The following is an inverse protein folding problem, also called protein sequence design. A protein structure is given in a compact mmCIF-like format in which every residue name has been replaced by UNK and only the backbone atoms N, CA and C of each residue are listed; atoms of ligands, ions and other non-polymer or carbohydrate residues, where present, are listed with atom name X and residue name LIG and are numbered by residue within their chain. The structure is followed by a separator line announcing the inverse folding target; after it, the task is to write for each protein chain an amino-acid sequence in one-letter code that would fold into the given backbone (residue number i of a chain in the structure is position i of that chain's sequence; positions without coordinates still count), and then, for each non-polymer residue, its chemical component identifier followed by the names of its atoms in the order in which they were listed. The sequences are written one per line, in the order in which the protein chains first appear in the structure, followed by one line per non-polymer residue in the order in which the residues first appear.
data_IF_499803745961
#
_entry.id   IF_499803745961
#
_cell.length_a   1.000
_cell.length_b   1.000
_cell.length_c   1.000
_cell.angle_alpha   90.00
_cell.angle_beta   90.00
_cell.angle_gamma   90.00
#
_symmetry.space_group_name_H-M   'P 1'
#
loop_
_entity.id
_entity.type
_entity.pdbx_description
1 polymer ?
#
# COMPACT_ATOMS: atom_id res chain seq x y z
N UNK A 1 -24.48 -38.21 -15.85
CA UNK A 1 -25.26 -38.34 -14.65
C UNK A 1 -25.32 -36.77 -14.62
N UNK A 2 -25.88 -35.76 -14.96
CA UNK A 2 -25.69 -34.48 -14.15
C UNK A 2 -26.31 -34.38 -13.10
N UNK A 3 -25.70 -33.87 -11.72
CA UNK A 3 -26.35 -33.50 -10.76
C UNK A 3 -27.41 -32.66 -11.10
N UNK A 4 -28.52 -32.86 -9.41
CA UNK A 4 -29.99 -32.20 -9.33
C UNK A 4 -29.30 -30.58 -8.51
N UNK A 5 -30.26 -29.66 -9.07
CA UNK A 5 -30.00 -28.68 -8.40
C UNK A 5 -31.01 -27.94 -7.14
N UNK A 6 -30.12 -27.53 -6.67
CA UNK A 6 -30.73 -27.28 -4.86
C UNK A 6 -32.26 -26.64 -4.98
N UNK A 7 -32.88 -27.04 -3.79
CA UNK A 7 -34.10 -26.32 -3.73
C UNK A 7 -34.77 -25.19 -2.90
N UNK A 8 -35.18 -24.43 -3.78
CA UNK A 8 -35.20 -23.05 -3.46
C UNK A 8 -35.44 -22.57 -1.93
N UNK A 9 -34.80 -20.78 -1.50
CA UNK A 9 -35.63 -20.17 -0.47
C UNK A 9 -36.93 -19.81 -0.81
N UNK A 10 -37.93 -19.68 -0.06
CA UNK A 10 -39.25 -19.48 -0.10
C UNK A 10 -39.79 -17.60 0.13
N UNK A 11 -40.48 -17.71 -0.67
CA UNK A 11 -40.75 -16.05 -1.08
C UNK A 11 -41.99 -15.70 -0.19
N UNK A 12 -41.59 -15.12 0.82
CA UNK A 12 -42.39 -14.95 2.12
C UNK A 12 -43.45 -13.75 1.40
N UNK A 13 -45.06 -14.32 0.90
CA UNK A 13 -45.90 -13.06 0.93
C UNK A 13 -46.52 -13.09 2.21
N UNK A 14 -46.97 -11.49 2.47
CA UNK A 14 -46.95 -11.05 3.33
C UNK A 14 -49.26 -10.88 3.43
N UNK A 15 -49.41 -11.35 3.98
CA UNK A 15 -51.16 -10.87 3.71
C UNK A 15 -51.54 -9.58 4.01
N UNK A 16 -52.43 -9.21 2.96
CA UNK A 16 -53.60 -8.65 3.07
C UNK A 16 -54.65 -8.49 4.44
N UNK A 17 -54.43 -8.07 4.93
CA UNK A 17 -55.40 -7.80 6.20
C UNK A 17 -56.64 -6.47 5.70
N UNK A 18 -57.86 -7.00 5.77
CA UNK A 18 -59.37 -6.48 4.85
C UNK A 18 -59.32 -5.41 6.03
N UNK A 19 -60.13 -4.29 5.89
CA UNK A 19 -61.04 -3.13 5.64
C UNK A 19 -62.63 -3.97 6.19
N UNK A 20 -63.04 -3.81 7.09
CA UNK A 20 -63.94 -3.54 8.05
C UNK A 20 -64.61 -3.61 9.43
N UNK A 21 -65.59 -3.24 10.23
CA UNK A 21 -66.80 -2.57 10.31
C UNK A 21 -66.65 -1.84 11.66
N UNK A 22 -68.23 -1.10 11.27
CA UNK A 22 -68.76 -0.87 13.18
C UNK A 22 -68.27 -0.32 13.82
N UNK A 23 -68.64 0.81 14.66
CA UNK A 23 -69.54 1.53 15.48
C UNK A 23 -69.31 1.44 17.24
N UNK A 24 -69.64 2.75 17.53
CA UNK A 24 -70.06 3.03 18.88
C UNK A 24 -69.07 2.81 20.15
N UNK A 25 -68.81 3.86 21.27
CA UNK A 25 -69.93 4.63 21.71
C UNK A 25 -68.93 5.63 22.76
N UNK A 26 -69.21 7.01 23.05
CA UNK A 26 -69.19 8.09 24.15
C UNK A 26 -68.01 7.86 25.21
N UNK A 27 -68.15 9.21 25.54
CA UNK A 27 -67.91 9.35 27.08
C UNK A 27 -66.48 9.24 27.51
N UNK A 28 -65.30 10.07 27.72
CA UNK A 28 -65.62 10.76 28.71
C UNK A 28 -64.11 11.63 29.05
N UNK A 29 -63.93 12.70 29.19
CA UNK A 29 -63.54 14.15 29.75
C UNK A 29 -62.06 13.76 30.15
N UNK A 30 -61.16 13.34 30.08
CA UNK A 30 -59.71 12.97 30.34
C UNK A 30 -58.58 13.96 29.98
N UNK A 31 -57.60 14.45 31.00
CA UNK A 31 -56.94 15.25 30.58
C UNK A 31 -55.37 15.03 30.09
N UNK A 32 -54.43 15.37 29.39
CA UNK A 32 -53.35 15.25 29.15
C UNK A 32 -52.31 14.79 28.22
N UNK A 33 -51.64 16.10 27.80
CA UNK A 33 -50.03 15.57 27.01
C UNK A 33 -50.31 15.68 25.68
N UNK A 34 -49.75 16.88 25.27
CA UNK A 34 -49.33 16.63 23.61
C UNK A 34 -48.64 15.38 23.07
N UNK A 35 -49.17 14.70 21.86
CA UNK A 35 -48.49 13.83 21.21
C UNK A 35 -46.83 14.34 20.71
N UNK A 36 -46.13 13.92 21.60
CA UNK A 36 -44.64 13.45 21.07
C UNK A 36 -44.18 13.35 19.59
N UNK A 37 -43.91 14.35 19.03
CA UNK A 37 -43.02 14.86 17.57
C UNK A 37 -42.07 13.98 17.91
N UNK A 38 -41.61 12.67 17.59
CA UNK A 38 -40.72 11.67 17.31
C UNK A 38 -41.02 11.57 15.58
N UNK A 39 -39.96 12.36 14.62
CA UNK A 39 -39.13 11.75 13.67
C UNK A 39 -38.21 10.56 13.88
N UNK A 40 -38.35 9.29 14.63
CA UNK A 40 -37.65 8.22 14.08
C UNK A 40 -37.24 8.14 12.49
N UNK A 41 -36.14 9.28 12.42
CA UNK A 41 -34.50 9.53 11.51
C UNK A 41 -34.02 8.02 11.21
N UNK A 42 -34.25 7.63 10.49
CA UNK A 42 -33.54 6.42 10.01
C UNK A 42 -32.40 6.06 10.58
N UNK A 43 -32.21 4.63 11.12
CA UNK A 43 -31.45 3.72 11.60
C UNK A 43 -30.42 3.38 9.79
N UNK A 44 -29.48 4.35 9.60
CA UNK A 44 -28.94 4.21 8.93
C UNK A 44 -28.28 3.32 8.58
N UNK A 45 -28.45 1.76 7.81
CA UNK A 45 -27.92 0.70 7.76
C UNK A 45 -26.87 1.19 7.02
N UNK A 46 -25.26 1.59 7.39
CA UNK A 46 -24.30 1.70 6.81
C UNK A 46 -24.08 0.43 6.21
N UNK A 47 -24.41 0.41 4.54
CA UNK A 47 -23.71 -0.65 3.76
C UNK A 47 -22.78 -1.09 4.42
N UNK A 48 -22.35 -2.49 4.97
CA UNK A 48 -21.10 -2.89 4.93
C UNK A 48 -20.38 -3.40 3.63
N UNK A 49 -20.57 -2.29 2.54
CA UNK A 49 -20.11 -1.82 0.97
C UNK A 49 -18.72 -1.57 0.89
N UNK A 50 -18.02 -1.17 1.97
CA UNK A 50 -16.54 -0.79 2.38
C UNK A 50 -15.80 -1.87 2.81
N UNK A 51 -16.07 -3.16 2.84
CA UNK A 51 -14.78 -4.00 3.20
C UNK A 51 -14.18 -4.33 1.53
N UNK A 52 -13.40 -2.90 1.44
CA UNK A 52 -12.27 -2.63 0.23
C UNK A 52 -11.03 -4.00 0.97
N UNK A 53 -11.20 -4.74 -0.69
CA UNK A 53 -10.03 -5.38 -0.88
C UNK A 53 -9.31 -4.56 -0.86
N UNK A 54 -7.62 -4.88 -0.29
CA UNK A 54 -6.69 -3.91 -0.29
C UNK A 54 -6.11 -4.26 -1.78
N UNK A 55 -6.17 -3.50 -2.49
CA UNK A 55 -5.92 -3.29 -4.42
C UNK A 55 -4.56 -4.20 -4.24
N UNK A 56 -4.99 -5.77 -4.89
CA UNK A 56 -3.98 -6.63 -5.36
C UNK A 56 -3.10 -5.88 -6.23
N UNK A 57 -1.59 -5.86 -5.17
CA UNK A 57 -0.38 -4.76 -6.05
C UNK A 57 0.19 -5.70 -7.03
N UNK A 58 -0.31 -5.02 -8.49
CA UNK A 58 0.79 -6.26 -9.45
C UNK A 58 2.14 -6.60 -9.14
N UNK A 59 1.99 -7.97 -9.38
CA UNK A 59 3.44 -9.17 -9.67
C UNK A 59 4.23 -8.35 -10.31
N UNK A 60 4.09 -7.52 -11.66
CA UNK A 60 4.98 -6.96 -12.70
C UNK A 60 5.87 -6.14 -11.44
N UNK A 61 4.99 -5.41 -11.22
CA UNK A 61 5.67 -3.55 -10.66
C UNK A 61 6.02 -3.89 -9.17
N UNK A 62 6.03 -5.13 -8.29
CA UNK A 62 6.90 -5.61 -7.68
C UNK A 62 8.53 -6.36 -8.18
N UNK A 63 8.42 -6.64 -9.08
CA UNK A 63 9.30 -7.25 -9.51
C UNK A 63 10.29 -6.49 -10.30
N UNK A 64 9.70 -5.18 -10.93
CA UNK A 64 10.40 -4.14 -11.79
C UNK A 64 11.05 -3.36 -10.47
N UNK A 65 9.95 -3.14 -9.04
CA UNK A 65 10.78 -2.21 -7.86
C UNK A 65 12.10 -2.79 -7.41
N UNK A 66 11.52 -3.96 -7.42
CA UNK A 66 12.80 -4.94 -6.98
C UNK A 66 14.16 -4.82 -8.04
N UNK A 67 14.01 -5.08 -9.52
CA UNK A 67 15.48 -4.63 -10.29
C UNK A 67 15.41 -3.24 -10.06
N UNK A 68 14.88 -2.21 -9.85
CA UNK A 68 15.51 -1.09 -9.64
C UNK A 68 16.03 -0.83 -8.73
N UNK A 69 15.81 -1.44 -7.80
CA UNK A 69 16.50 -1.25 -6.58
C UNK A 69 17.86 -1.97 -6.35
N UNK A 70 17.45 -3.11 -6.80
CA UNK A 70 19.16 -3.92 -7.69
C UNK A 70 20.13 -3.43 -8.00
N UNK A 71 19.22 -3.22 -9.22
CA UNK A 71 20.63 -2.29 -10.53
C UNK A 71 21.05 -1.27 -9.62
N UNK A 72 20.00 -0.01 -9.18
CA UNK A 72 20.69 1.04 -8.14
C UNK A 72 21.85 0.61 -7.07
N UNK A 73 21.59 -0.33 -6.49
CA UNK A 73 22.61 -0.60 -5.55
C UNK A 73 24.33 -1.08 -6.07
N UNK A 74 23.61 -1.82 -7.25
CA UNK A 74 25.14 -2.57 -8.44
C UNK A 74 25.83 -1.34 -8.99
N UNK A 75 24.83 -0.05 -9.54
CA UNK A 75 25.34 1.23 -10.25
C UNK A 75 25.91 1.92 -9.21
N UNK A 76 25.67 2.18 -7.37
CA UNK A 76 26.37 2.58 -6.59
C UNK A 76 27.84 1.96 -6.13
N UNK A 77 28.05 0.49 -6.11
CA UNK A 77 29.03 -0.15 -6.04
C UNK A 77 30.42 -0.20 -7.16
N UNK A 78 29.72 0.01 -8.66
CA UNK A 78 29.78 -0.04 -9.92
C UNK A 78 31.02 1.69 -10.44
N UNK A 79 29.74 2.56 -9.51
CA UNK A 79 30.42 4.23 -9.47
C UNK A 79 31.32 4.12 -8.20
N UNK A 80 31.53 3.74 -6.75
CA UNK A 80 32.54 4.01 -6.21
C UNK A 80 33.78 3.04 -6.42
N UNK A 81 33.63 2.19 -6.88
CA UNK A 81 34.83 1.22 -7.48
C UNK A 81 35.87 2.09 -8.92
N UNK A 82 34.68 2.80 -9.29
CA UNK A 82 35.48 3.85 -10.41
C UNK A 82 36.38 4.44 -9.97
N UNK A 83 35.86 5.44 -9.09
CA UNK A 83 35.83 6.36 -8.50
C UNK A 83 37.20 6.32 -7.57
N UNK A 84 37.61 5.09 -7.05
CA UNK A 84 38.75 5.24 -6.63
C UNK A 84 39.77 4.24 -6.97
N UNK A 85 39.81 4.18 -8.71
CA UNK A 85 40.22 4.03 -9.48
C UNK A 85 40.46 2.26 -9.87
N UNK A 86 39.98 1.81 -9.13
CA UNK A 86 39.84 0.03 -8.64
C UNK A 86 38.96 -0.47 -9.98
N UNK A 87 39.91 -0.91 -11.05
CA UNK A 87 38.91 -2.16 -12.24
C UNK A 87 37.41 -1.68 -12.21
N UNK A 88 36.72 -2.42 -12.65
CA UNK A 88 35.07 -2.45 -12.22
C UNK A 88 34.56 -3.96 -11.72
N UNK A 89 35.18 -4.85 -12.84
CA UNK A 89 34.03 -5.62 -12.67
C UNK A 89 34.91 -6.72 -11.81
N UNK A 90 35.98 -6.33 -11.85
CA UNK A 90 37.11 -7.65 -10.88
C UNK A 90 36.86 -6.92 -9.14
N UNK A 91 35.85 -7.49 -8.19
CA UNK A 91 35.81 -6.99 -7.18
C UNK A 91 34.35 -6.57 -6.81
N UNK A 92 33.63 -6.59 -8.19
CA UNK A 92 32.23 -5.71 -7.82
C UNK A 92 31.40 -6.27 -6.63
N UNK A 93 31.29 -7.46 -6.71
CA UNK A 93 30.61 -8.32 -6.28
C UNK A 93 30.47 -8.52 -4.67
N UNK A 94 32.20 -8.39 -4.64
CA UNK A 94 32.48 -8.22 -2.93
C UNK A 94 32.62 -6.84 -2.79
N UNK A 95 32.19 -5.83 -3.20
CA UNK A 95 31.76 -4.28 -3.05
C UNK A 95 30.05 -4.35 -3.08
N UNK A 96 29.40 -5.27 -3.55
CA UNK A 96 28.03 -5.16 -3.74
C UNK A 96 27.44 -6.02 -2.50
N UNK A 97 28.02 -6.86 -2.60
CA UNK A 97 26.86 -7.86 -1.41
C UNK A 97 26.21 -7.28 -0.27
N UNK A 98 27.17 -6.57 0.28
CA UNK A 98 26.92 -5.83 1.88
C UNK A 98 25.61 -5.39 1.66
N UNK A 99 25.62 -4.64 0.87
CA UNK A 99 24.45 -3.66 0.57
C UNK A 99 23.16 -4.46 -0.24
N UNK A 100 23.39 -5.21 -1.15
CA UNK A 100 22.25 -6.41 -1.87
C UNK A 100 21.63 -7.42 -0.58
N UNK A 101 22.64 -7.96 0.37
CA UNK A 101 22.05 -8.27 1.31
C UNK A 101 21.12 -7.18 2.13
N UNK A 102 21.49 -6.39 2.45
CA UNK A 102 21.22 -4.72 3.37
C UNK A 102 19.37 -4.47 2.44
N UNK A 103 19.59 -4.51 1.08
CA UNK A 103 18.80 -4.15 0.14
C UNK A 103 17.64 -4.83 0.75
N UNK A 104 17.81 -6.58 0.58
CA UNK A 104 16.72 -7.45 0.78
C UNK A 104 16.28 -7.41 2.08
N UNK A 105 17.27 -7.76 3.62
CA UNK A 105 16.25 -7.30 4.34
C UNK A 105 15.41 -6.20 4.56
N UNK A 106 16.21 -4.60 4.17
CA UNK A 106 15.35 -3.66 4.02
C UNK A 106 13.77 -3.95 3.35
N UNK A 107 13.83 -5.08 2.06
CA UNK A 107 12.33 -5.25 1.48
C UNK A 107 11.68 -5.71 2.34
N UNK A 108 12.18 -6.98 3.44
CA UNK A 108 11.15 -8.02 3.80
C UNK A 108 11.25 -6.54 4.91
N UNK A 109 11.77 -5.86 5.78
CA UNK A 109 11.22 -5.46 7.43
C UNK A 109 10.50 -4.33 6.77
N UNK A 110 10.28 -3.49 5.53
CA UNK A 110 9.25 -2.54 5.04
C UNK A 110 8.30 -3.69 4.57
N UNK A 111 7.87 -4.44 4.06
CA UNK A 111 6.91 -5.28 3.71
C UNK A 111 6.58 -4.88 1.95
N UNK A 112 7.97 -4.45 1.43
CA UNK A 112 7.48 -3.63 -0.01
C UNK A 112 6.59 -4.01 -0.48
N UNK A 113 6.47 -5.38 -0.70
CA UNK A 113 5.20 -5.91 -1.32
C UNK A 113 3.81 -5.33 -1.20
N UNK A 114 3.51 -4.61 -0.09
CA UNK A 114 2.52 -4.22 0.06
C UNK A 114 2.19 -2.58 -0.41
N UNK A 115 2.98 -1.96 -0.86
CA UNK A 115 3.35 -0.49 -1.32
C UNK A 115 4.39 -0.50 -2.20
N UNK A 116 4.69 -0.58 -3.03
CA UNK A 116 6.45 -0.77 -3.55
C UNK A 116 6.35 0.95 -4.32
N UNK A 117 5.67 1.30 -4.70
CA UNK A 117 5.93 2.62 -5.20
C UNK A 117 5.62 4.01 -4.59
N UNK A 118 5.50 3.48 -2.76
CA UNK A 118 5.06 4.83 -1.49
C UNK A 118 6.83 5.15 -1.39
N UNK A 119 6.95 6.58 -1.87
CA UNK A 119 8.12 6.97 -1.44
C UNK A 119 8.41 6.74 -0.39
N UNK A 120 7.85 7.25 0.68
CA UNK A 120 8.05 7.77 1.96
C UNK A 120 7.94 6.59 2.99
N UNK A 121 7.08 5.72 2.75
CA UNK A 121 6.47 4.76 3.67
C UNK A 121 7.23 3.60 3.30
N UNK A 122 7.89 3.49 2.25
CA UNK A 122 8.61 2.08 1.72
C UNK A 122 9.94 2.45 1.52
N UNK A 123 10.19 3.78 0.77
CA UNK A 123 11.80 4.14 0.19
C UNK A 123 12.85 4.48 1.42
N UNK A 124 12.10 5.11 2.67
CA UNK A 124 13.07 5.46 3.44
C UNK A 124 13.07 4.27 4.48
N UNK A 125 12.29 3.60 4.81
CA UNK A 125 12.98 2.33 5.68
C UNK A 125 13.81 1.42 4.79
N UNK A 126 13.51 0.94 4.23
CA UNK A 126 14.18 0.56 3.12
C UNK A 126 15.59 1.11 3.00
N UNK A 127 15.68 2.65 2.42
CA UNK A 127 16.94 3.47 2.46
C UNK A 127 18.14 2.90 3.73
N UNK A 128 17.28 3.71 5.19
CA UNK A 128 17.24 3.22 6.49
C UNK A 128 18.15 2.02 6.84
N UNK A 129 17.67 0.95 6.10
CA UNK A 129 18.03 -0.49 6.92
C UNK A 129 19.48 -0.41 6.23
N UNK A 130 19.47 -0.16 4.65
CA UNK A 130 20.24 -0.56 3.47
C UNK A 130 21.45 -0.37 3.79
N UNK A 131 21.25 1.50 4.32
CA UNK A 131 22.71 2.09 4.40
C UNK A 131 23.26 1.12 5.84
N UNK A 132 21.94 0.97 6.85
CA UNK A 132 22.50 0.84 8.51
C UNK A 132 23.61 -0.17 8.58
N UNK A 133 22.92 -1.59 7.77
CA UNK A 133 23.10 -2.95 7.86
C UNK A 133 24.19 -3.22 6.79
N UNK A 134 24.39 -2.07 5.16
CA UNK A 134 25.30 -2.20 4.29
C UNK A 134 26.42 -2.02 5.06
N UNK A 135 26.56 -0.63 6.16
CA UNK A 135 27.75 -0.31 6.59
C UNK A 135 28.45 -1.09 7.90
N UNK A 136 27.30 -1.91 8.28
CA UNK A 136 27.49 -2.88 9.75
C UNK A 136 28.15 -4.35 9.06
N UNK A 137 27.61 -4.98 7.84
CA UNK A 137 28.36 -5.92 7.29
C UNK A 137 29.70 -5.70 6.50
N UNK A 138 29.98 -4.70 6.18
CA UNK A 138 31.29 -4.48 5.76
C UNK A 138 31.91 -4.03 6.54
N UNK A 139 31.47 -3.39 7.94
CA UNK A 139 32.55 -3.14 8.89
C UNK A 139 33.00 -4.97 9.44
N UNK A 140 32.20 -5.52 9.40
CA UNK A 140 32.12 -7.16 9.97
C UNK A 140 33.47 -7.83 9.01
N UNK A 141 33.17 -7.42 7.63
CA UNK A 141 33.93 -8.11 6.72
C UNK A 141 35.41 -7.63 6.40
N UNK A 142 35.82 -6.53 7.76
CA UNK A 142 36.95 -5.64 7.13
C UNK A 142 36.96 -4.88 5.86
N UNK A 143 36.32 -4.47 5.32
CA UNK A 143 36.22 -3.59 3.65
C UNK A 143 36.36 -2.06 4.17
N UNK A 144 36.56 -2.05 5.46
CA UNK A 144 36.53 -0.34 6.05
C UNK A 144 35.36 0.51 5.87
N UNK A 145 35.02 1.19 6.73
CA UNK A 145 33.66 2.22 6.65
C UNK A 145 34.35 3.80 6.86
N UNK A 146 34.93 4.60 6.31
CA UNK A 146 35.13 5.38 6.29
C UNK A 146 33.87 6.34 6.49
N UNK A 147 34.50 7.83 7.44
CA UNK A 147 33.57 8.58 7.62
C UNK A 147 32.58 9.29 6.02
N UNK A 148 33.80 9.39 5.31
CA UNK A 148 33.35 10.36 3.95
C UNK A 148 32.47 8.71 2.81
N UNK A 149 33.37 7.61 3.26
CA UNK A 149 32.11 6.29 2.45
C UNK A 149 30.70 6.55 3.12
N UNK A 150 30.99 6.30 4.41
CA UNK A 150 29.05 6.93 5.30
C UNK A 150 28.12 7.80 4.21
N UNK A 151 29.22 8.82 4.41
CA UNK A 151 28.12 10.26 3.79
C UNK A 151 27.70 9.95 2.23
N UNK A 152 29.19 9.70 1.45
CA UNK A 152 28.87 9.10 -0.03
C UNK A 152 27.94 8.20 -0.09
N UNK A 153 27.99 7.23 0.77
CA UNK A 153 26.70 5.95 0.48
C UNK A 153 25.18 6.23 0.75
N UNK A 154 25.16 7.41 2.05
CA UNK A 154 23.85 7.59 2.61
C UNK A 154 23.44 8.45 1.37
N UNK A 155 23.72 9.27 0.76
CA UNK A 155 23.12 10.46 0.00
C UNK A 155 22.68 9.47 -1.36
N UNK A 156 23.90 8.86 -1.99
CA UNK A 156 23.93 7.98 -3.22
C UNK A 156 22.47 7.38 -3.23
N UNK A 157 22.32 6.34 -2.17
CA UNK A 157 21.46 5.33 -2.30
C UNK A 157 20.35 5.90 -1.90
N UNK A 158 20.15 6.99 -0.48
CA UNK A 158 19.08 7.84 -0.68
C UNK A 158 18.14 8.19 -2.07
N UNK A 159 19.47 8.57 -2.63
CA UNK A 159 18.63 9.68 -3.52
C UNK A 159 18.62 8.56 -4.89
N UNK A 160 18.72 7.44 -5.16
CA UNK A 160 19.05 6.59 -5.79
C UNK A 160 17.41 5.59 -5.34
N UNK A 161 17.57 5.07 -3.99
CA UNK A 161 16.13 3.93 -3.55
C UNK A 161 14.85 5.27 -3.51
N UNK A 162 15.06 6.18 -3.24
CA UNK A 162 13.95 7.22 -2.93
C UNK A 162 13.83 7.91 -3.91
N UNK A 163 14.60 8.17 -5.21
CA UNK A 163 14.25 8.96 -6.30
C UNK A 163 13.78 8.77 -7.15
N UNK A 164 13.57 7.51 -8.02
CA UNK A 164 13.00 6.55 -8.59
C UNK A 164 11.33 6.34 -8.21
N UNK A 165 11.36 6.26 -7.00
CA UNK A 165 10.05 5.83 -6.81
C UNK A 165 9.56 7.70 -6.28
N UNK A 166 10.03 8.55 -6.17
CA UNK A 166 9.74 9.73 -6.22
C UNK A 166 8.99 10.22 -7.29
N UNK A 167 10.05 10.02 -8.65
CA UNK A 167 9.82 9.89 -10.25
C UNK A 167 8.60 8.65 -10.39
N UNK A 168 8.87 7.96 -9.93
CA UNK A 168 7.17 7.03 -10.25
C UNK A 168 5.99 7.45 -9.87
N UNK A 169 6.05 7.85 -8.77
CA UNK A 169 4.64 8.63 -7.83
C UNK A 169 4.60 9.79 -8.67
N UNK A 170 5.42 10.71 -9.17
CA UNK A 170 4.97 12.12 -10.34
C UNK A 170 4.45 11.59 -11.47
N UNK A 171 5.14 10.86 -12.42
CA UNK A 171 4.53 9.74 -13.68
C UNK A 171 3.13 9.51 -13.38
N UNK A 172 2.41 8.94 -11.97
CA UNK A 172 1.64 8.32 -12.53
C UNK A 172 0.48 9.04 -12.30
N UNK A 173 0.60 10.50 -11.09
CA UNK A 173 -0.09 11.69 -10.74
C UNK A 173 0.49 12.51 -11.99
N UNK A 174 0.47 12.73 -12.73
CA UNK A 174 0.63 13.81 -14.23
C UNK A 174 0.16 13.12 -14.96
N UNK A 175 0.06 11.79 -15.52
CA UNK A 175 -0.89 10.89 -16.57
C UNK A 175 -2.40 10.66 -16.26
N UNK A 176 -2.90 10.46 -14.21
CA UNK A 176 -4.04 10.73 -14.20
C UNK A 176 -4.86 11.94 -14.31
N UNK A 177 -4.37 13.38 -14.11
CA UNK A 177 -4.59 14.56 -14.32
C UNK A 177 -4.74 14.27 -15.65
N UNK A 178 -4.20 13.98 -16.80
CA UNK A 178 -4.45 14.64 -18.65
C UNK A 178 -5.33 13.23 -18.58
N UNK A 179 -5.81 12.15 -18.06
CA UNK A 179 -6.98 11.75 -18.40
C UNK A 179 -8.62 12.43 -18.37
N UNK A 180 -8.22 13.28 -16.75
CA UNK A 180 -9.63 13.67 -16.35
C UNK A 180 -10.13 15.05 -17.07
N UNK A 181 -9.11 15.04 -17.85
CA UNK A 181 -9.53 16.44 -19.13
C UNK A 181 -10.29 16.57 -20.10
N UNK A 182 -10.51 15.07 -20.49
CA UNK A 182 -12.04 15.16 -21.76
C UNK A 182 -12.55 14.35 -20.89
N UNK A 183 -14.12 15.02 -20.76
CA UNK A 183 -15.23 15.08 -20.64
C UNK A 183 -16.15 15.91 -21.91
N UNK A 184 -16.73 14.64 -22.76
CA UNK A 184 -17.64 15.32 -23.96
C UNK A 184 -18.86 15.85 -23.25
#
# INVERSE_FOLDING_TARGET
MPNPPAPGCPCRHRPWRRRSDRRKRTTKRGKNCSPDHSPRRGRHRRPCENATVPPRVNPRTIAVAALVDGVAVIAFAATGRASHGEAVLAGLAITAWPFLVALAVGWLAALAWRRPLAPIRTGIPIWVITVALGMLLRAASGQGTALAFVIVATLTLGLLLIGWRALATLVTLVTRRARTRHPE
#
